data_IF_465697563354
#
_entry.id   IF_465697563354
#
_cell.length_a   1.000
_cell.length_b   1.000
_cell.length_c   1.000
_cell.angle_alpha   90.00
_cell.angle_beta   90.00
_cell.angle_gamma   90.00
#
_symmetry.space_group_name_H-M   'P 1'
#
loop_
_entity.id
_entity.type
_entity.pdbx_description
1 polymer ?
#
# COMPACT_ATOMS: atom_id res chain seq x y z
N UNK A 1 -33.18 -10.19 -4.17
CA UNK A 1 -32.61 -9.10 -4.36
C UNK A 1 -31.61 -8.72 -3.31
N UNK A 2 -30.35 -8.87 -3.32
CA UNK A 2 -29.22 -8.91 -1.67
C UNK A 2 -29.30 -7.20 -1.21
N UNK A 3 -29.35 -6.97 0.55
CA UNK A 3 -29.38 -6.39 1.02
C UNK A 3 -27.88 -5.24 0.51
N UNK A 4 -27.79 -4.17 0.52
CA UNK A 4 -26.39 -3.39 0.70
C UNK A 4 -25.92 -3.77 2.93
N UNK A 5 -24.80 -4.60 2.32
CA UNK A 5 -24.18 -4.78 3.64
C UNK A 5 -23.57 -2.88 3.68
N UNK A 6 -24.20 -2.56 4.57
CA UNK A 6 -23.47 -1.27 4.87
C UNK A 6 -23.82 -0.94 6.54
N UNK A 7 -22.95 -1.63 6.87
CA UNK A 7 -21.85 -1.64 8.31
C UNK A 7 -21.35 -0.27 8.50
N UNK A 8 -21.21 -0.05 9.47
CA UNK A 8 -19.70 1.44 9.98
C UNK A 8 -18.72 0.53 9.10
N UNK A 9 -17.70 1.47 8.54
CA UNK A 9 -16.61 1.28 7.96
C UNK A 9 -15.93 0.29 9.46
N UNK A 10 -14.93 -0.68 8.98
CA UNK A 10 -14.21 -1.18 10.18
C UNK A 10 -12.56 -0.39 9.21
N UNK A 11 -11.69 -0.30 10.83
CA UNK A 11 -10.23 0.46 10.31
C UNK A 11 -9.04 -0.67 10.55
N UNK A 12 -8.80 -0.85 10.34
CA UNK A 12 -7.45 -2.31 10.02
C UNK A 12 -6.52 -1.18 9.79
N UNK A 13 -5.50 -0.60 11.02
CA UNK A 13 -4.12 -0.42 10.43
C UNK A 13 -2.82 -1.70 10.49
N UNK A 14 -1.93 -1.55 9.87
CA UNK A 14 -1.12 -2.23 9.63
C UNK A 14 0.29 -1.33 9.83
N UNK A 15 0.61 -1.51 10.87
CA UNK A 15 2.41 -0.56 10.47
C UNK A 15 3.84 -1.41 10.22
N UNK A 16 3.85 -0.63 8.78
CA UNK A 16 5.15 -1.15 8.53
C UNK A 16 6.37 -0.73 8.69
N UNK A 17 7.13 -1.68 9.27
CA UNK A 17 8.39 -1.36 9.80
C UNK A 17 9.76 -1.69 8.42
N UNK A 18 10.46 -2.23 8.65
CA UNK A 18 12.06 -1.98 7.82
C UNK A 18 12.13 -3.18 7.02
N UNK A 19 10.82 -3.79 7.31
CA UNK A 19 10.95 -5.48 6.84
C UNK A 19 9.45 -5.32 6.05
N UNK A 20 8.86 -4.91 5.82
CA UNK A 20 7.12 -4.50 4.81
C UNK A 20 7.58 -5.12 3.83
N UNK A 21 6.79 -6.16 3.11
CA UNK A 21 6.84 -6.61 1.90
C UNK A 21 5.36 -6.64 1.37
N UNK A 22 5.13 -6.36 -0.38
CA UNK A 22 3.61 -6.56 -0.37
C UNK A 22 3.60 -7.51 -1.70
N UNK A 23 3.09 -8.58 -2.15
CA UNK A 23 2.41 -9.62 -2.96
C UNK A 23 1.23 -9.55 -3.36
N UNK A 24 1.34 -10.32 -4.64
CA UNK A 24 -0.23 -10.67 -5.45
C UNK A 24 -0.12 -12.07 -6.25
N UNK A 25 -0.61 -12.75 -5.41
CA UNK A 25 -0.63 -14.05 -5.56
C UNK A 25 -1.80 -14.11 -6.74
N UNK A 26 -1.51 -14.93 -7.57
CA UNK A 26 -2.09 -14.55 -9.34
C UNK A 26 -2.44 -16.58 -9.44
N UNK A 27 -3.76 -16.56 -9.60
CA UNK A 27 -4.38 -18.19 -10.23
C UNK A 27 -5.48 -18.47 -11.77
N UNK A 28 -4.54 -19.27 -12.45
CA UNK A 28 -5.63 -19.53 -13.22
C UNK A 28 -6.98 -19.79 -13.37
N UNK A 29 -7.57 -20.23 -12.34
CA UNK A 29 -9.32 -20.07 -12.21
C UNK A 29 -9.83 -20.02 -10.55
N UNK A 30 -9.41 -18.93 -10.27
CA UNK A 30 -9.58 -18.43 -8.47
C UNK A 30 -8.95 -16.50 -8.64
N UNK A 31 -9.89 -15.88 -7.90
CA UNK A 31 -9.58 -14.45 -7.83
C UNK A 31 -8.25 -14.72 -6.95
N UNK A 32 -7.18 -13.58 -7.18
CA UNK A 32 -6.42 -12.85 -7.03
C UNK A 32 -6.56 -12.57 -5.44
N UNK A 33 -5.22 -12.81 -4.80
CA UNK A 33 -5.14 -12.36 -3.23
C UNK A 33 -3.68 -11.28 -3.35
N UNK A 34 -4.58 -10.38 -2.70
CA UNK A 34 -3.02 -8.89 -2.41
C UNK A 34 -2.47 -9.15 -1.19
N UNK A 35 -1.51 -9.35 -0.69
CA UNK A 35 -1.04 -9.45 0.43
C UNK A 35 -0.44 -8.23 0.87
N UNK A 36 -0.78 -7.52 2.27
CA UNK A 36 0.76 -6.61 2.53
C UNK A 36 1.17 -7.01 4.08
N UNK A 37 2.47 -7.40 4.14
CA UNK A 37 2.71 -7.69 5.46
C UNK A 37 3.90 -6.78 5.94
N UNK A 38 4.19 -6.56 7.48
CA UNK A 38 4.85 -6.25 7.83
C UNK A 38 4.84 -6.61 9.28
N UNK A 39 6.03 -6.87 10.24
CA UNK A 39 6.77 -7.84 10.59
C UNK A 39 6.37 -8.97 11.01
N UNK A 40 4.94 -9.31 11.65
CA UNK A 40 4.95 -10.62 12.50
C UNK A 40 2.83 -10.35 11.41
N UNK A 41 2.47 -9.35 11.41
CA UNK A 41 1.29 -9.26 10.69
C UNK A 41 1.81 -8.91 9.33
N UNK A 42 0.13 -10.40 8.77
CA UNK A 42 -0.03 -9.87 7.56
C UNK A 42 -1.71 -9.70 6.91
N UNK A 43 -1.65 -8.35 6.09
CA UNK A 43 -3.40 -8.16 5.62
C UNK A 43 -3.38 -8.78 4.32
N UNK A 44 -4.35 -9.18 3.84
CA UNK A 44 -5.04 -9.72 2.60
C UNK A 44 -6.25 -8.73 2.03
N UNK A 45 -6.14 -8.78 0.60
CA UNK A 45 -7.32 -8.73 0.46
C UNK A 45 -8.10 -9.97 -1.14
N UNK A 46 -9.08 -9.80 -0.52
CA UNK A 46 -9.43 -10.84 -1.45
C UNK A 46 -10.71 -10.61 -2.04
N UNK A 47 -10.79 -10.87 -2.99
CA UNK A 47 -12.56 -10.43 -3.77
C UNK A 47 -13.58 -11.95 -3.32
N UNK A 48 -14.65 -11.74 -3.79
CA UNK A 48 -15.90 -13.04 -3.22
C UNK A 48 -15.42 -14.24 -4.51
N UNK A 49 -14.69 -14.95 -3.84
CA UNK A 49 -14.24 -16.35 -4.93
C UNK A 49 -15.10 -16.73 -6.08
N UNK A 50 -16.13 -16.44 -6.19
CA UNK A 50 -17.39 -16.86 -7.24
C UNK A 50 -17.35 -16.10 -8.32
N UNK A 51 -17.36 -14.71 -7.99
CA UNK A 51 -17.58 -13.64 -9.17
C UNK A 51 -16.71 -12.43 -9.43
N UNK A 52 -16.29 -12.13 -10.36
CA UNK A 52 -15.33 -10.78 -10.47
C UNK A 52 -16.53 -10.16 -12.17
N UNK A 53 -16.74 -9.06 -11.60
CA UNK A 53 -17.83 -8.05 -12.22
C UNK A 53 -16.65 -7.00 -12.09
N UNK A 54 -17.56 -5.73 -12.98
CA UNK A 54 -16.71 -4.20 -13.29
C UNK A 54 -16.44 -3.54 -12.08
N UNK A 55 -17.58 -3.76 -10.88
CA UNK A 55 -17.25 -3.02 -9.70
C UNK A 55 -15.84 -3.42 -9.13
N UNK A 56 -15.98 -5.02 -9.17
CA UNK A 56 -14.41 -5.41 -8.45
C UNK A 56 -13.07 -4.94 -9.78
N UNK A 57 -13.09 -5.23 -10.71
CA UNK A 57 -12.20 -4.34 -11.96
C UNK A 57 -11.91 -3.01 -11.50
N UNK A 58 -13.24 -2.23 -10.90
CA UNK A 58 -12.80 -0.86 -10.78
C UNK A 58 -11.99 -0.71 -9.63
N UNK A 59 -12.20 -1.09 -8.63
CA UNK A 59 -11.96 -1.63 -7.47
C UNK A 59 -10.45 -1.89 -7.05
N UNK A 60 -9.93 -2.89 -8.23
CA UNK A 60 -8.99 -3.28 -8.22
C UNK A 60 -7.70 -2.52 -9.29
N UNK A 61 -7.85 -1.50 -9.85
CA UNK A 61 -7.02 -0.55 -10.19
C UNK A 61 -7.12 0.76 -10.14
N UNK A 62 -8.71 0.73 -8.84
CA UNK A 62 -8.27 1.78 -8.07
C UNK A 62 -6.77 1.75 -6.69
N UNK A 63 -6.88 0.40 -6.21
CA UNK A 63 -6.31 -0.27 -5.55
C UNK A 63 -4.84 0.05 -5.85
N UNK A 64 -4.33 -0.44 -7.08
CA UNK A 64 -3.16 0.23 -8.09
C UNK A 64 -2.52 1.05 -7.73
N UNK A 65 -3.59 2.25 -8.10
CA UNK A 65 -3.09 3.62 -8.14
C UNK A 65 -3.17 4.44 -7.14
N UNK A 66 -3.64 4.26 -5.98
CA UNK A 66 -3.78 4.62 -4.83
C UNK A 66 -1.80 3.78 -3.89
N UNK A 67 -1.68 2.69 -4.45
CA UNK A 67 -0.57 2.16 -3.89
C UNK A 67 0.66 2.93 -5.03
N UNK A 68 0.55 2.88 -5.85
CA UNK A 68 1.35 4.02 -6.48
C UNK A 68 1.66 5.30 -6.37
N UNK A 69 0.48 6.03 -6.46
CA UNK A 69 0.73 7.58 -5.44
C UNK A 69 1.17 7.20 -4.31
N UNK A 70 1.27 6.24 -3.61
CA UNK A 70 1.79 5.75 -2.21
C UNK A 70 3.26 5.69 -2.14
N UNK A 71 3.29 4.99 -3.21
CA UNK A 71 4.93 5.37 -3.13
C UNK A 71 5.74 6.02 -3.95
N UNK A 72 5.14 7.25 -4.64
CA UNK A 72 5.66 8.38 -5.08
C UNK A 72 5.95 8.95 -4.03
N UNK A 73 4.86 9.15 -3.16
CA UNK A 73 5.04 10.56 -2.05
C UNK A 73 5.92 9.79 -1.10
N UNK A 74 6.27 8.57 -0.50
CA UNK A 74 7.30 8.33 0.07
C UNK A 74 8.23 8.41 -0.49
N UNK A 75 8.69 8.16 -1.89
CA UNK A 75 10.00 8.31 -2.52
C UNK A 75 10.67 10.00 -2.50
N UNK A 76 9.00 11.28 -2.93
CA UNK A 76 8.86 12.49 -2.71
C UNK A 76 10.37 13.02 -1.41
N UNK A 77 9.01 11.98 -0.33
CA UNK A 77 9.71 12.64 1.28
C UNK A 77 10.99 12.02 1.49
N UNK A 78 11.43 10.92 1.19
CA UNK A 78 12.44 10.46 1.27
C UNK A 78 13.37 11.26 0.66
N UNK A 79 13.87 11.48 -0.80
CA UNK A 79 14.08 12.80 -1.33
C UNK A 79 14.53 14.30 -0.56
N UNK A 80 13.47 14.91 -0.36
CA UNK A 80 13.47 16.00 0.71
C UNK A 80 14.13 15.54 2.08
N UNK A 81 14.00 14.69 2.37
CA UNK A 81 15.01 14.20 3.69
C UNK A 81 16.40 14.28 3.32
N UNK A 82 17.41 13.40 2.46
CA UNK A 82 18.52 13.49 1.95
C UNK A 82 18.94 14.86 1.74
N UNK A 83 17.99 15.53 0.94
CA UNK A 83 18.50 16.86 0.86
C UNK A 83 18.50 18.28 2.01
N UNK A 84 17.99 18.08 2.98
CA UNK A 84 17.73 18.51 3.99
C UNK A 84 19.23 17.82 5.04
N UNK A 85 19.75 16.43 4.92
CA UNK A 85 20.60 16.20 5.49
C UNK A 85 21.97 16.70 4.89
N UNK A 86 22.13 16.87 3.70
CA UNK A 86 22.85 17.39 3.29
C UNK A 86 23.20 18.57 3.36
N UNK A 87 21.97 19.57 3.35
CA UNK A 87 22.23 20.93 3.64
C UNK A 87 22.76 21.14 5.18
N UNK A 88 22.35 20.27 6.21
CA UNK A 88 22.94 20.56 7.04
C UNK A 88 24.63 19.70 7.75
N UNK A 89 25.12 19.22 6.83
CA UNK A 89 26.55 18.43 6.85
C UNK A 89 26.96 19.78 6.04
N UNK A 90 26.72 20.34 5.14
CA UNK A 90 27.92 21.34 4.58
C UNK A 90 27.39 22.95 5.86
N UNK A 91 26.61 22.99 6.50
CA UNK A 91 26.41 23.77 7.43
C UNK A 91 27.71 23.75 8.51
N UNK A 92 27.85 22.43 8.91
CA UNK A 92 28.79 22.35 10.10
C UNK A 92 30.50 21.85 9.63
N UNK A 93 30.36 21.81 8.36
CA UNK A 93 32.34 21.62 7.42
C UNK A 93 32.27 23.05 7.28
N UNK A 94 32.04 24.44 7.33
CA UNK A 94 32.20 25.53 7.11
C UNK A 94 33.04 26.34 8.11
N UNK A 95 33.74 25.83 9.11
CA UNK A 95 34.39 26.77 10.19
C UNK A 95 36.04 25.94 9.90
N UNK A 96 36.05 26.27 9.04
CA UNK A 96 38.13 26.15 8.75
C UNK A 96 38.52 27.11 8.39
#
# INVERSE_FOLDING_TARGET
MGRPVNGPWQTTTLHVDGRGRSACFTYPHRTPVFEVAAGNTVMKVTLHANRIDDASVTFARELANQARTFAEEVERLHQGLTMRQIRLHQAQGGTA
#
